data_IF_375355621506
#
_entry.id   IF_375355621506
#
_cell.length_a   1.000
_cell.length_b   1.000
_cell.length_c   1.000
_cell.angle_alpha   90.00
_cell.angle_beta   90.00
_cell.angle_gamma   90.00
#
_symmetry.space_group_name_H-M   'P 1'
#
loop_
_entity.id
_entity.type
_entity.pdbx_description
1 polymer ?
#
# COMPACT_ATOMS: atom_id res chain seq x y z
N UNK A 1 16.51 4.18 0.89
CA UNK A 1 15.57 4.76 2.15
C UNK A 1 14.47 4.91 2.00
N UNK A 2 13.55 5.40 1.15
CA UNK A 2 12.49 5.40 1.06
C UNK A 2 11.46 4.48 0.84
N UNK A 3 12.25 3.13 0.36
CA UNK A 3 11.74 1.81 0.36
C UNK A 3 11.65 0.94 1.76
N UNK A 4 13.05 1.00 2.25
CA UNK A 4 13.00 0.52 3.64
C UNK A 4 12.80 1.41 4.39
N UNK A 5 12.24 2.73 4.40
CA UNK A 5 11.10 3.16 5.45
C UNK A 5 9.98 2.97 5.55
N UNK A 6 9.46 2.84 4.32
CA UNK A 6 7.40 2.18 4.29
C UNK A 6 7.88 0.85 4.70
N UNK A 7 8.40 -0.09 4.36
CA UNK A 7 8.60 -1.78 4.87
C UNK A 7 8.79 -1.43 6.46
N UNK A 8 9.56 -0.51 6.77
CA UNK A 8 9.39 -0.78 8.47
C UNK A 8 8.58 -0.05 9.02
N UNK A 9 7.53 0.88 8.62
CA UNK A 9 6.32 1.37 9.16
C UNK A 9 5.60 0.50 9.14
N UNK A 10 5.74 -0.43 7.71
CA UNK A 10 4.22 -1.37 7.52
C UNK A 10 4.51 -2.97 8.35
N UNK A 11 5.31 -3.26 8.59
CA UNK A 11 6.14 -4.11 10.27
C UNK A 11 5.82 -3.48 11.36
N UNK A 12 5.82 -2.13 11.53
CA UNK A 12 5.75 -1.69 12.72
C UNK A 12 4.22 -1.54 13.00
N UNK A 13 3.35 -0.99 11.74
CA UNK A 13 1.74 -1.10 12.24
C UNK A 13 1.25 -2.25 12.17
N UNK A 14 1.59 -3.34 11.35
CA UNK A 14 1.13 -4.66 11.85
C UNK A 14 1.71 -5.18 13.34
N UNK A 15 3.06 -4.85 14.34
CA UNK A 15 2.75 -5.73 15.19
C UNK A 15 2.11 -4.70 16.22
N UNK A 16 1.79 -2.88 16.09
CA UNK A 16 0.85 -2.82 17.08
C UNK A 16 -0.70 -3.12 16.98
N UNK A 17 -1.43 -3.42 15.70
CA UNK A 17 -2.60 -4.19 15.07
C UNK A 17 -2.41 -5.54 16.39
N UNK A 18 -1.34 -5.93 16.32
CA UNK A 18 -1.20 -7.86 17.09
C UNK A 18 -1.60 -7.70 18.59
N UNK A 19 -0.47 -5.52 18.55
CA UNK A 19 -0.64 -5.57 20.75
C UNK A 19 -1.44 -5.13 21.30
N UNK A 20 -2.47 -4.35 20.08
CA UNK A 20 -3.86 -4.13 20.60
C UNK A 20 -5.28 -4.27 20.44
N UNK A 21 -5.26 -5.47 19.24
CA UNK A 21 -6.13 -6.19 19.41
C UNK A 21 -7.09 -6.61 20.18
N UNK A 22 -6.90 -7.06 21.23
CA UNK A 22 -7.25 -7.22 22.63
C UNK A 22 -8.33 -6.21 23.23
N UNK A 23 -7.19 -5.30 23.33
CA UNK A 23 -8.11 -3.45 23.63
C UNK A 23 -9.29 -3.20 22.70
N UNK A 24 -9.60 -3.82 21.67
CA UNK A 24 -10.34 -3.47 20.89
C UNK A 24 -10.23 -2.25 19.91
N UNK A 25 -8.68 -2.16 19.84
CA UNK A 25 -8.35 -1.07 18.50
C UNK A 25 -8.05 -1.49 17.46
N UNK A 26 -8.13 -1.09 16.62
CA UNK A 26 -7.72 -0.94 14.99
C UNK A 26 -7.09 -0.83 14.65
N UNK A 27 -5.73 -1.05 13.83
CA UNK A 27 -5.03 -0.54 13.29
C UNK A 27 -5.09 -0.73 11.58
N UNK A 28 -5.01 0.10 11.16
CA UNK A 28 -5.15 0.66 9.14
C UNK A 28 -4.22 0.45 8.50
N UNK A 29 -3.41 -0.27 8.23
CA UNK A 29 -1.81 0.07 7.26
C UNK A 29 -2.74 0.32 6.02
N UNK A 30 -2.46 1.30 5.34
CA UNK A 30 -2.32 2.17 3.84
C UNK A 30 -1.69 2.17 3.33
N UNK A 31 -1.70 1.19 2.06
CA UNK A 31 -0.44 1.55 0.92
C UNK A 31 -0.63 1.57 -0.63
N UNK A 32 -0.94 3.00 -0.25
CA UNK A 32 -1.08 3.43 -1.28
C UNK A 32 -0.43 3.05 -3.29
N UNK A 33 -1.00 2.75 -3.86
CA UNK A 33 -0.08 2.54 -5.41
C UNK A 33 -0.20 4.16 -5.60
N UNK A 34 0.14 3.83 -7.20
CA UNK A 34 0.17 5.46 -7.75
C UNK A 34 -0.56 6.07 -7.46
N UNK A 35 -0.99 7.50 -7.08
CA UNK A 35 -2.42 8.39 -7.24
C UNK A 35 -1.71 9.64 -7.80
N UNK A 36 -2.91 10.05 -8.83
CA UNK A 36 -2.56 11.35 -9.51
C UNK A 36 -2.96 12.62 -8.38
N UNK A 37 -2.14 12.93 -7.22
CA UNK A 37 -1.91 13.80 -6.54
C UNK A 37 -0.62 15.52 -6.97
N UNK A 38 -1.18 16.33 -6.29
CA UNK A 38 0.37 17.10 -6.50
C UNK A 38 1.39 16.64 -6.50
N UNK A 39 1.66 15.84 -5.45
CA UNK A 39 3.30 15.10 -5.08
C UNK A 39 3.47 14.60 -6.71
N UNK A 40 2.71 13.97 -7.26
CA UNK A 40 3.00 12.88 -8.48
C UNK A 40 2.51 13.57 -10.11
N UNK A 41 2.09 14.96 -9.75
CA UNK A 41 1.86 15.66 -11.04
C UNK A 41 2.70 16.07 -12.14
N UNK A 42 4.08 15.56 -11.99
CA UNK A 42 5.19 16.06 -13.03
C UNK A 42 5.47 14.24 -13.29
N UNK A 43 4.98 13.37 -12.79
CA UNK A 43 5.69 11.86 -12.78
C UNK A 43 4.38 11.26 -14.11
N UNK A 44 4.91 10.51 -15.18
CA UNK A 44 4.23 10.04 -16.11
C UNK A 44 3.73 8.86 -15.23
N UNK A 45 1.77 8.86 -15.41
CA UNK A 45 1.52 7.93 -14.60
C UNK A 45 1.52 6.46 -14.96
N UNK A 46 1.80 5.55 -14.13
CA UNK A 46 1.70 4.10 -14.45
C UNK A 46 0.41 3.75 -15.04
N UNK A 47 0.08 2.73 -15.73
CA UNK A 47 -0.94 1.81 -15.65
C UNK A 47 -1.26 1.40 -14.33
N UNK A 48 -3.15 1.99 -13.80
CA UNK A 48 -3.72 1.82 -12.89
C UNK A 48 -3.67 2.75 -11.91
N UNK A 49 -3.26 3.80 -12.33
CA UNK A 49 -2.68 4.73 -11.27
C UNK A 49 -4.23 5.50 -10.61
N UNK A 50 -4.49 5.20 -9.37
CA UNK A 50 -5.63 6.10 -9.14
C UNK A 50 -5.75 7.51 -9.04
N UNK A 51 -7.48 7.77 -9.15
CA UNK A 51 -7.79 9.29 -8.64
C UNK A 51 -7.90 9.60 -7.12
N UNK A 52 -7.56 10.66 -6.61
CA UNK A 52 -7.23 10.43 -5.25
C UNK A 52 -9.26 10.40 -4.35
N UNK A 53 -10.40 10.91 -5.07
CA UNK A 53 -11.27 11.00 -4.48
C UNK A 53 -11.40 9.41 -4.56
N UNK A 54 -11.37 8.22 -5.47
CA UNK A 54 -11.38 7.06 -5.09
C UNK A 54 -10.54 6.34 -4.53
N UNK A 55 -9.48 6.60 -4.13
CA UNK A 55 -8.64 5.73 -3.19
C UNK A 55 -8.91 6.78 -1.92
N UNK A 56 -9.35 8.13 -1.70
CA UNK A 56 -9.89 8.46 -0.21
C UNK A 56 -11.25 7.39 -0.06
N UNK A 57 -11.95 7.36 -0.69
CA UNK A 57 -13.38 6.54 -0.29
C UNK A 57 -12.91 4.74 -0.10
N UNK A 58 -11.82 4.72 -0.87
CA UNK A 58 -11.02 3.02 -0.35
C UNK A 58 -10.74 2.88 0.87
N UNK A 59 -10.13 4.01 1.27
CA UNK A 59 -9.69 3.88 2.79
C UNK A 59 -10.52 4.43 3.96
N UNK A 60 -11.46 5.50 3.73
CA UNK A 60 -12.49 5.47 4.67
C UNK A 60 -13.56 4.31 4.56
N UNK A 61 -13.74 3.37 3.32
CA UNK A 61 -14.48 1.86 3.82
C UNK A 61 -13.68 1.29 4.51
N UNK A 62 -12.29 1.10 4.44
CA UNK A 62 -11.62 0.25 5.19
C UNK A 62 -11.04 0.64 6.65
N UNK A 63 -11.18 1.97 6.82
CA UNK A 63 -10.91 2.09 8.28
C UNK A 63 -12.83 1.36 8.68
N UNK A 64 -13.96 1.94 8.37
CA UNK A 64 -15.38 1.59 8.42
C UNK A 64 -15.46 -0.10 9.08
N UNK A 65 -14.99 -1.02 8.19
CA UNK A 65 -14.50 -2.42 8.13
C UNK A 65 -13.73 -2.48 8.73
N UNK A 66 -12.82 -2.06 9.70
CA UNK A 66 -11.97 -2.32 10.40
C UNK A 66 -10.79 -3.30 9.81
N UNK A 67 -10.23 -3.02 8.66
CA UNK A 67 -9.14 -3.39 7.81
C UNK A 67 -7.90 -3.66 8.09
N UNK A 68 -6.95 -4.64 8.81
CA UNK A 68 -5.89 -4.73 9.27
C UNK A 68 -4.79 -3.86 7.70
N UNK A 69 -4.90 -3.79 7.07
CA UNK A 69 -4.36 -3.51 5.40
C UNK A 69 -5.34 -3.41 4.77
N UNK A 70 -5.05 -2.13 3.82
CA UNK A 70 -5.63 -1.88 2.46
C UNK A 70 -4.83 -1.44 0.96
N UNK A 71 -4.86 -1.89 0.20
CA UNK A 71 -3.97 -1.45 -0.93
C UNK A 71 -4.59 -0.20 -1.56
N UNK A 72 -4.33 0.56 -1.57
CA UNK A 72 -5.72 1.66 -2.53
C UNK A 72 -4.63 2.68 -3.96
N UNK A 73 -4.94 2.00 -5.04
CA UNK A 73 -6.26 1.38 -5.63
C UNK A 73 -6.02 -0.12 -5.64
N UNK A 74 -7.26 -0.91 -5.36
CA UNK A 74 -7.45 -2.16 -5.03
C UNK A 74 -6.12 -3.13 -5.75
N UNK A 75 -6.28 -2.52 -7.42
CA UNK A 75 -5.57 -3.03 -8.58
C UNK A 75 -4.10 -3.65 -8.01
N UNK A 76 -3.87 -2.39 -7.28
CA UNK A 76 -1.99 -2.66 -6.66
C UNK A 76 -1.83 -3.68 -5.29
N UNK A 77 -2.70 -4.74 -5.06
CA UNK A 77 -2.77 -5.34 -4.17
C UNK A 77 -1.72 -6.62 -4.98
N UNK A 78 -2.75 -6.73 -6.51
CA UNK A 78 -2.33 -7.80 -7.06
C UNK A 78 -1.03 -7.60 -7.81
N UNK A 79 -0.28 -5.83 -8.01
CA UNK A 79 0.64 -5.83 -8.53
C UNK A 79 1.54 -6.10 -7.72
N UNK A 80 1.05 -5.73 -6.60
CA UNK A 80 2.49 -6.24 -5.32
C UNK A 80 2.74 -7.39 -5.04
N UNK A 81 1.44 -8.31 -4.93
CA UNK A 81 1.62 -9.66 -4.76
C UNK A 81 2.36 -10.50 -6.35
N UNK A 82 2.45 -9.95 -7.43
CA UNK A 82 3.37 -9.95 -8.50
C UNK A 82 5.40 -10.14 -8.04
N UNK A 83 4.84 -8.77 -7.45
CA UNK A 83 6.38 -8.14 -7.47
C UNK A 83 6.87 -8.94 -6.40
N UNK A 84 6.56 -9.48 -5.22
CA UNK A 84 7.05 -10.21 -4.22
C UNK A 84 7.19 -11.71 -4.32
N UNK A 85 6.41 -11.92 -5.16
CA UNK A 85 6.59 -13.48 -5.96
C UNK A 85 8.04 -13.97 -7.15
N UNK A 86 8.23 -12.42 -7.48
CA UNK A 86 8.85 -12.53 -8.50
C UNK A 86 10.95 -13.28 -7.60
N UNK A 87 10.96 -13.78 -8.68
CA UNK A 87 12.25 -14.09 -8.13
C UNK A 87 13.70 -13.15 -8.49
N UNK A 88 14.70 -12.69 -7.59
CA UNK A 88 15.22 -12.05 -7.88
C UNK A 88 16.55 -12.11 -8.92
N UNK A 89 16.32 -12.86 -9.74
CA UNK A 89 17.27 -13.23 -10.99
C UNK A 89 16.56 -12.31 -12.12
N UNK A 90 14.99 -12.65 -11.87
CA UNK A 90 13.93 -11.40 -13.23
C UNK A 90 14.22 -10.44 -12.56
N UNK A 91 13.80 -9.85 -11.29
CA UNK A 91 14.16 -8.60 -10.53
C UNK A 91 15.24 -7.84 -11.47
N UNK A 92 16.61 -8.25 -11.63
CA UNK A 92 17.66 -7.72 -11.97
C UNK A 92 17.59 -7.94 -13.20
N UNK A 93 17.05 -8.58 -14.18
CA UNK A 93 17.45 -8.60 -15.64
C UNK A 93 16.68 -7.69 -16.33
N UNK A 94 15.29 -7.30 -15.71
CA UNK A 94 14.38 -5.81 -16.14
C UNK A 94 14.57 -4.78 -15.20
N UNK A 95 15.86 -4.46 -14.69
CA UNK A 95 16.43 -3.68 -13.95
C UNK A 95 15.83 -2.93 -12.88
N UNK A 96 14.63 -4.06 -12.41
CA UNK A 96 14.37 -3.23 -10.43
C UNK A 96 15.46 -3.14 -9.82
#
# INVERSE_FOLDING_TARGET
IYGSGKAGLSHYLESLDHKHHADGLTVLCVKPGFVKTGMTANLKPPPFAGEPTAVARRVVGAIDRGSPVVYAPAIWRWVMLVIRWLPRFVMRKIGF
#
